data_IF_751352328134
#
_entry.id   IF_751352328134
#
_cell.length_a   1.000
_cell.length_b   1.000
_cell.length_c   1.000
_cell.angle_alpha   90.00
_cell.angle_beta   90.00
_cell.angle_gamma   90.00
#
_symmetry.space_group_name_H-M   'P 1'
#
loop_
_entity.id
_entity.type
_entity.pdbx_description
1 polymer ?
#
# COMPACT_ATOMS: atom_id res chain seq x y z
N UNK A 1 5.18 -22.27 31.75
CA UNK A 1 5.55 -21.46 31.53
C UNK A 1 6.25 -20.99 31.24
N UNK A 2 7.77 -21.58 31.12
CA UNK A 2 9.01 -21.03 30.22
C UNK A 2 9.34 -21.03 29.18
N UNK A 3 9.18 -22.08 28.14
CA UNK A 3 8.97 -22.31 27.24
C UNK A 3 8.61 -20.75 25.90
N UNK A 4 7.79 -20.37 26.33
CA UNK A 4 7.59 -18.90 25.31
C UNK A 4 8.74 -17.89 25.36
N UNK A 5 9.42 -17.99 26.41
CA UNK A 5 10.16 -16.81 26.33
C UNK A 5 11.35 -17.20 25.57
N UNK A 6 11.60 -18.40 25.96
CA UNK A 6 13.14 -19.13 24.48
C UNK A 6 12.31 -18.78 23.24
N UNK A 7 11.52 -19.31 22.87
CA UNK A 7 11.30 -19.03 21.66
C UNK A 7 11.07 -17.80 21.29
N UNK A 8 10.46 -16.85 21.77
CA UNK A 8 10.42 -15.00 21.63
C UNK A 8 11.78 -14.58 21.65
N UNK A 9 12.91 -15.36 22.15
CA UNK A 9 14.40 -14.20 22.35
C UNK A 9 14.81 -15.22 21.51
N UNK A 10 14.57 -16.23 20.61
CA UNK A 10 15.18 -16.77 19.60
C UNK A 10 14.97 -16.43 17.75
N UNK A 11 13.39 -15.71 18.10
CA UNK A 11 12.56 -15.03 17.03
C UNK A 11 13.74 -13.49 17.18
N UNK A 12 13.42 -13.21 17.76
CA UNK A 12 14.54 -11.67 18.37
C UNK A 12 16.18 -11.84 17.48
N UNK A 13 16.80 -12.74 18.29
CA UNK A 13 17.46 -12.93 17.26
C UNK A 13 18.20 -13.61 16.10
N UNK A 14 17.19 -13.96 15.65
CA UNK A 14 17.38 -14.33 14.06
C UNK A 14 16.89 -13.03 13.07
N UNK A 15 16.33 -12.23 13.74
CA UNK A 15 15.96 -11.16 12.84
C UNK A 15 17.30 -9.95 12.94
N UNK A 16 17.76 -10.34 13.83
CA UNK A 16 19.24 -9.12 14.10
C UNK A 16 20.46 -9.88 13.35
N UNK A 17 20.35 -10.96 12.53
CA UNK A 17 21.37 -11.76 12.56
C UNK A 17 20.82 -12.58 10.54
N UNK A 18 21.36 -11.16 9.41
CA UNK A 18 21.67 -11.80 8.23
C UNK A 18 21.12 -9.93 7.71
N UNK A 19 22.52 -10.33 6.60
CA UNK A 19 23.63 -10.58 6.85
C UNK A 19 24.77 -9.01 6.53
N UNK A 20 26.31 -9.40 6.99
CA UNK A 20 27.16 -8.57 6.44
C UNK A 20 27.66 -8.77 5.19
N UNK A 21 26.80 -7.94 4.37
CA UNK A 21 26.83 -8.13 2.84
C UNK A 21 28.01 -8.45 2.52
N UNK A 22 28.41 -8.92 1.68
CA UNK A 22 29.61 -9.55 1.03
C UNK A 22 30.07 -8.00 0.12
N UNK A 23 31.12 -7.57 0.57
CA UNK A 23 31.58 -6.41 -0.30
C UNK A 23 31.68 -6.13 -2.01
N UNK A 24 30.95 -6.46 -2.35
CA UNK A 24 30.80 -6.15 -4.05
C UNK A 24 31.33 -4.99 -4.33
N UNK A 25 32.39 -5.43 -4.88
CA UNK A 25 33.48 -3.88 -5.56
C UNK A 25 32.66 -2.98 -6.53
N UNK A 26 31.45 -3.96 -7.12
CA UNK A 26 30.13 -3.03 -7.98
C UNK A 26 28.93 -3.17 -7.11
N UNK A 27 28.76 -2.43 -7.55
CA UNK A 27 26.91 -1.57 -7.65
C UNK A 27 26.55 -1.81 -9.01
N UNK A 28 24.85 -2.59 -8.76
CA UNK A 28 24.80 -2.51 -10.17
C UNK A 28 22.96 -1.68 -9.59
N UNK A 29 22.28 -0.70 -10.48
CA UNK A 29 21.64 -0.25 -10.26
C UNK A 29 20.99 -0.57 -11.99
N UNK A 30 19.11 -0.69 -11.75
CA UNK A 30 18.59 -0.98 -12.59
C UNK A 30 17.43 0.98 -12.59
N UNK A 31 17.60 1.73 -13.23
CA UNK A 31 16.88 2.60 -13.06
C UNK A 31 15.46 2.57 -13.03
N UNK A 32 14.22 3.36 -12.39
CA UNK A 32 13.27 2.98 -13.17
C UNK A 32 12.96 3.68 -14.61
N UNK A 33 11.95 3.00 -15.46
CA UNK A 33 12.18 3.75 -16.86
C UNK A 33 11.69 4.68 -17.03
N UNK A 34 12.42 5.47 -18.04
CA UNK A 34 11.75 7.10 -18.51
C UNK A 34 11.47 6.66 -19.16
N UNK A 35 10.24 7.18 -19.78
CA UNK A 35 9.50 7.32 -21.00
C UNK A 35 9.48 8.83 -22.01
N UNK A 36 10.03 8.57 -23.11
CA UNK A 36 10.57 9.87 -23.54
C UNK A 36 9.16 10.04 -24.90
N UNK A 37 8.64 11.44 -24.89
CA UNK A 37 7.75 11.77 -25.87
C UNK A 37 8.08 12.50 -27.06
N UNK A 38 8.90 13.51 -26.68
CA UNK A 38 9.43 14.03 -27.77
C UNK A 38 10.59 14.33 -27.87
N UNK A 39 11.37 13.72 -29.01
CA UNK A 39 12.56 13.53 -29.40
C UNK A 39 13.88 14.52 -29.19
N UNK A 40 12.98 15.95 -29.74
CA UNK A 40 13.73 17.07 -30.31
C UNK A 40 13.69 18.17 -29.08
N UNK A 41 13.11 17.49 -27.66
CA UNK A 41 13.09 18.57 -25.98
C UNK A 41 13.10 17.89 -24.87
N UNK A 42 13.08 16.38 -24.91
CA UNK A 42 13.05 15.48 -24.42
C UNK A 42 14.55 14.56 -23.82
N UNK A 43 15.76 14.92 -22.90
CA UNK A 43 16.74 14.57 -22.63
C UNK A 43 16.40 13.94 -21.13
N UNK A 44 17.69 13.17 -21.00
CA UNK A 44 18.28 12.57 -19.87
C UNK A 44 19.08 13.19 -19.22
N UNK A 45 19.20 13.86 -18.36
CA UNK A 45 20.40 14.65 -17.47
C UNK A 45 20.60 13.92 -16.29
N UNK A 46 21.85 13.40 -16.25
CA UNK A 46 23.02 12.89 -15.15
C UNK A 46 24.25 13.81 -14.82
N UNK A 47 23.42 14.71 -13.18
CA UNK A 47 24.48 15.16 -12.66
C UNK A 47 25.25 14.24 -11.72
N UNK A 48 26.40 14.55 -11.47
CA UNK A 48 27.13 13.80 -10.46
C UNK A 48 27.93 14.35 -9.74
N UNK A 49 28.30 14.81 -8.88
CA UNK A 49 28.87 15.66 -7.46
C UNK A 49 29.87 14.72 -6.31
N UNK A 50 30.96 14.73 -6.58
CA UNK A 50 31.81 14.32 -5.58
C UNK A 50 33.23 15.24 -5.16
N UNK A 51 33.56 14.77 -3.91
CA UNK A 51 34.71 15.75 -3.48
C UNK A 51 36.21 15.47 -4.08
N UNK A 52 36.42 14.39 -4.93
CA UNK A 52 37.29 13.58 -5.82
C UNK A 52 36.69 13.47 -7.55
N UNK A 53 37.88 13.16 -8.28
CA UNK A 53 37.62 12.74 -9.68
C UNK A 53 36.36 11.57 -9.83
N UNK A 54 35.39 12.21 -10.52
CA UNK A 54 34.65 10.45 -10.97
C UNK A 54 34.76 10.35 -12.35
N UNK A 55 35.43 9.28 -12.30
CA UNK A 55 35.93 8.62 -13.56
C UNK A 55 34.25 7.99 -14.54
N UNK A 56 33.85 8.48 -15.96
CA UNK A 56 32.73 8.52 -16.49
C UNK A 56 32.77 7.28 -17.70
N UNK A 57 32.46 5.87 -17.89
CA UNK A 57 32.64 5.05 -18.87
C UNK A 57 30.84 5.05 -19.27
N UNK A 58 31.00 5.06 -20.69
CA UNK A 58 29.44 5.03 -21.22
C UNK A 58 30.02 3.09 -22.00
N UNK A 59 29.24 1.90 -20.98
CA UNK A 59 29.93 0.71 -21.55
C UNK A 59 29.13 0.16 -22.74
N UNK A 60 27.46 0.74 -22.63
CA UNK A 60 26.81 0.44 -24.00
C UNK A 60 25.89 1.51 -23.94
N UNK A 61 25.24 1.33 -25.51
CA UNK A 61 24.69 2.68 -25.94
C UNK A 61 23.92 2.23 -26.96
N UNK A 62 22.39 2.05 -27.17
CA UNK A 62 21.94 1.57 -28.40
C UNK A 62 22.72 3.07 -29.64
N UNK A 63 21.96 2.70 -30.64
CA UNK A 63 22.90 2.83 -31.70
C UNK A 63 21.76 4.53 -32.19
N UNK A 64 20.36 4.35 -31.52
CA UNK A 64 19.77 5.29 -31.45
C UNK A 64 19.91 6.50 -30.29
N UNK A 65 20.80 6.45 -29.66
CA UNK A 65 20.91 7.20 -27.90
C UNK A 65 22.07 8.25 -28.91
N UNK A 66 22.18 9.16 -28.78
CA UNK A 66 23.16 10.22 -28.69
C UNK A 66 23.94 10.61 -27.23
N UNK A 67 24.98 10.47 -26.51
CA UNK A 67 25.44 10.67 -25.45
C UNK A 67 26.49 11.95 -25.61
N UNK A 68 26.12 13.39 -25.09
CA UNK A 68 26.86 14.19 -24.84
C UNK A 68 27.61 14.40 -23.47
N UNK A 69 28.85 13.67 -23.69
CA UNK A 69 29.35 14.30 -22.49
C UNK A 69 30.23 15.68 -22.58
N UNK A 70 29.27 16.27 -21.28
CA UNK A 70 29.97 17.59 -21.36
C UNK A 70 30.84 17.54 -20.47
N UNK A 71 32.48 18.08 -20.50
CA UNK A 71 33.23 17.50 -19.50
C UNK A 71 33.40 18.92 -18.11
N UNK A 72 33.99 18.61 -17.39
CA UNK A 72 33.55 18.78 -15.90
C UNK A 72 34.63 18.98 -14.99
N UNK A 73 34.77 19.98 -14.65
CA UNK A 73 36.08 20.39 -12.91
C UNK A 73 36.25 19.18 -12.03
N UNK A 74 36.89 19.58 -10.77
CA UNK A 74 37.27 18.46 -9.50
C UNK A 74 35.57 18.17 -9.32
N UNK A 75 35.43 16.57 -9.42
CA UNK A 75 34.55 16.33 -9.06
C UNK A 75 33.22 16.28 -9.23
N UNK A 76 32.49 17.60 -10.28
CA UNK A 76 31.11 17.49 -10.64
C UNK A 76 30.94 17.81 -12.03
N UNK A 77 29.90 17.55 -12.07
CA UNK A 77 29.60 17.42 -13.81
C UNK A 77 28.14 16.64 -14.81
N UNK A 78 28.19 16.32 -15.67
CA UNK A 78 26.91 16.15 -16.29
C UNK A 78 27.30 15.73 -17.25
N UNK A 79 25.80 14.39 -18.08
CA UNK A 79 26.00 13.64 -18.95
C UNK A 79 24.69 14.38 -19.16
N UNK A 80 24.64 14.36 -20.84
CA UNK A 80 23.25 14.57 -21.15
C UNK A 80 23.04 13.54 -22.38
N UNK A 81 22.09 12.78 -22.44
CA UNK A 81 21.84 11.46 -23.19
C UNK A 81 20.41 12.14 -24.44
N UNK A 82 20.73 12.02 -25.15
CA UNK A 82 19.30 12.59 -26.40
C UNK A 82 19.11 11.21 -27.18
N UNK A 83 18.44 11.12 -27.77
CA UNK A 83 17.62 10.52 -28.29
C UNK A 83 17.66 10.76 -30.20
N UNK A 84 18.58 9.95 -30.78
CA UNK A 84 18.45 10.63 -32.22
C UNK A 84 18.11 10.19 -33.24
N UNK A 85 17.37 8.98 -33.17
CA UNK A 85 16.87 8.04 -33.82
C UNK A 85 15.66 7.56 -33.12
N UNK A 86 14.01 8.24 -33.27
CA UNK A 86 13.14 7.11 -33.03
C UNK A 86 12.62 6.19 -33.83
N UNK A 87 13.34 5.13 -33.82
CA UNK A 87 12.79 3.62 -33.84
C UNK A 87 11.80 3.89 -32.91
N UNK A 88 10.96 2.91 -32.69
CA UNK A 88 9.87 2.40 -31.92
C UNK A 88 10.08 1.71 -31.28
N UNK A 89 11.16 1.23 -30.92
CA UNK A 89 12.11 0.57 -29.70
C UNK A 89 12.50 0.53 -28.72
N UNK A 90 11.79 0.73 -28.08
CA UNK A 90 12.91 0.86 -26.32
C UNK A 90 14.41 0.59 -26.79
N UNK A 91 15.44 1.60 -25.61
CA UNK A 91 16.58 1.71 -25.74
C UNK A 91 17.09 1.52 -24.10
N UNK A 92 17.94 0.81 -24.42
CA UNK A 92 18.98 1.14 -22.77
C UNK A 92 20.22 1.69 -22.97
N UNK A 93 20.45 2.51 -22.25
CA UNK A 93 21.66 2.83 -22.01
C UNK A 93 22.70 2.40 -21.16
N UNK A 94 23.73 1.91 -20.69
CA UNK A 94 24.91 1.63 -19.67
C UNK A 94 26.01 2.37 -19.44
N UNK A 95 25.51 3.13 -17.96
CA UNK A 95 26.87 4.12 -17.58
C UNK A 95 27.59 3.48 -16.61
N UNK A 96 29.10 3.36 -16.39
CA UNK A 96 29.66 3.27 -14.98
C UNK A 96 30.34 4.44 -14.78
N UNK A 97 30.08 4.33 -13.37
CA UNK A 97 30.93 5.54 -12.68
C UNK A 97 31.80 4.92 -11.48
N UNK A 98 32.88 5.26 -11.28
CA UNK A 98 34.03 4.91 -9.77
C UNK A 98 34.52 6.13 -9.87
N UNK A 99 34.37 6.18 -8.24
CA UNK A 99 35.44 7.52 -7.81
C UNK A 99 36.18 6.92 -6.72
N UNK A 100 36.83 7.49 -5.99
CA UNK A 100 37.73 6.78 -4.92
C UNK A 100 37.02 7.62 -3.67
N UNK A 101 36.65 8.62 -3.86
CA UNK A 101 35.74 9.26 -2.54
C UNK A 101 33.92 8.88 -2.76
N UNK A 102 33.10 9.12 -1.84
CA UNK A 102 31.29 9.05 -1.88
C UNK A 102 31.50 10.16 -2.76
N UNK A 103 30.03 9.78 -4.05
CA UNK A 103 29.61 11.22 -4.27
C UNK A 103 28.27 10.51 -4.68
N UNK A 104 27.53 11.82 -5.09
CA UNK A 104 26.32 11.70 -6.20
C UNK A 104 26.00 11.64 -7.13
N UNK A 105 24.59 11.28 -7.22
CA UNK A 105 23.81 10.61 -8.38
C UNK A 105 22.60 11.83 -8.77
N UNK A 106 22.59 13.09 -9.39
CA UNK A 106 21.22 13.41 -9.75
C UNK A 106 20.69 12.73 -11.33
N UNK A 107 20.11 12.01 -11.21
CA UNK A 107 19.31 11.62 -12.94
C UNK A 107 18.09 12.82 -13.10
N UNK A 108 17.61 13.16 -14.00
CA UNK A 108 16.79 14.07 -14.38
C UNK A 108 16.10 13.81 -15.78
N UNK A 109 14.83 13.62 -16.37
CA UNK A 109 14.15 13.55 -17.52
C UNK A 109 14.00 15.40 -17.13
N UNK A 110 14.52 15.95 -18.57
CA UNK A 110 14.10 16.95 -18.56
C UNK A 110 13.38 17.12 -20.12
N UNK A 111 12.24 18.18 -19.97
CA UNK A 111 11.67 18.73 -21.58
C UNK A 111 11.83 20.27 -21.48
N UNK A 112 13.30 20.40 -22.27
CA UNK A 112 14.04 21.53 -22.49
C UNK A 112 14.68 22.30 -21.06
N UNK A 113 13.90 22.88 -20.12
CA UNK A 113 14.66 23.82 -18.73
C UNK A 113 13.39 22.79 -17.79
N UNK A 114 12.57 22.21 -17.85
CA UNK A 114 11.67 21.68 -17.39
C UNK A 114 11.94 20.07 -16.28
N UNK A 115 12.27 19.52 -15.26
CA UNK A 115 12.26 18.92 -14.76
C UNK A 115 10.73 17.85 -14.76
N UNK A 116 10.93 16.50 -15.17
CA UNK A 116 9.76 16.18 -15.07
C UNK A 116 10.34 14.81 -14.03
N UNK A 117 11.12 14.01 -14.21
CA UNK A 117 11.24 12.94 -13.38
C UNK A 117 12.49 13.43 -12.71
N UNK A 118 13.01 13.46 -11.03
CA UNK A 118 14.73 13.64 -10.47
C UNK A 118 14.93 11.56 -10.23
N UNK A 119 15.74 11.46 -9.99
CA UNK A 119 16.18 9.99 -8.92
C UNK A 119 17.71 10.34 -8.64
N UNK A 120 18.13 10.43 -7.32
CA UNK A 120 19.17 10.50 -6.72
C UNK A 120 19.69 9.35 -5.96
N UNK A 121 20.94 8.92 -6.35
CA UNK A 121 21.58 8.04 -5.86
C UNK A 121 22.64 8.33 -4.99
N UNK A 122 23.15 8.12 -4.48
CA UNK A 122 24.28 8.00 -2.98
C UNK A 122 25.21 6.47 -3.45
N UNK A 123 26.18 6.81 -4.07
CA UNK A 123 27.39 6.22 -4.37
C UNK A 123 28.84 6.17 -3.30
N UNK A 124 29.03 4.87 -2.18
CA UNK A 124 30.00 4.72 -1.56
C UNK A 124 31.21 5.20 -1.97
N UNK A 125 32.27 5.38 -1.57
CA UNK A 125 33.54 5.25 -2.20
C UNK A 125 34.22 4.00 -2.43
N UNK A 126 34.76 4.03 -3.40
CA UNK A 126 35.80 3.05 -4.03
C UNK A 126 35.19 1.37 -4.53
N UNK A 127 33.69 2.14 -5.08
CA UNK A 127 32.85 1.13 -5.68
C UNK A 127 32.29 1.42 -6.78
N UNK A 128 32.41 0.77 -8.40
CA UNK A 128 31.77 0.73 -9.49
C UNK A 128 30.85 0.58 -9.38
N UNK A 129 29.89 2.32 -9.64
CA UNK A 129 28.27 1.92 -10.17
C UNK A 129 28.17 1.58 -11.47
N UNK A 130 27.49 0.84 -11.75
CA UNK A 130 26.89 0.23 -12.98
C UNK A 130 25.64 0.27 -13.20
N UNK A 131 25.04 1.57 -13.91
CA UNK A 131 23.66 1.79 -14.13
C UNK A 131 23.50 1.15 -15.35
N UNK A 132 22.09 1.12 -15.19
CA UNK A 132 21.36 1.12 -16.25
C UNK A 132 20.14 1.63 -16.79
N UNK A 133 20.16 2.41 -17.64
CA UNK A 133 18.85 3.81 -18.00
C UNK A 133 18.01 3.31 -18.94
N UNK A 134 16.79 2.32 -18.93
CA UNK A 134 15.79 2.33 -19.82
C UNK A 134 15.05 2.99 -19.87
N UNK A 135 14.81 3.09 -21.43
CA UNK A 135 14.32 4.12 -22.08
C UNK A 135 13.30 4.08 -22.79
N UNK A 136 12.00 4.33 -22.86
CA UNK A 136 10.94 3.50 -23.72
C UNK A 136 10.34 4.93 -24.34
N UNK A 137 10.11 4.75 -25.70
CA UNK A 137 9.62 5.84 -26.53
C UNK A 137 8.17 5.72 -26.49
N UNK A 138 7.70 6.76 -26.00
CA UNK A 138 5.92 7.13 -25.58
C UNK A 138 5.79 7.46 -27.24
N UNK A 139 4.64 7.15 -27.25
CA UNK A 139 3.60 7.67 -28.35
C UNK A 139 2.89 8.97 -27.71
N UNK A 140 2.95 10.30 -28.22
CA UNK A 140 2.08 11.38 -27.56
C UNK A 140 0.42 11.12 -27.81
N UNK A 141 0.09 10.07 -26.80
CA UNK A 141 -1.22 10.42 -27.34
C UNK A 141 -1.93 11.46 -26.45
N UNK A 142 -2.09 12.91 -27.58
CA UNK A 142 -2.99 13.64 -26.66
C UNK A 142 -3.51 13.49 -25.92
N UNK A 143 -4.24 13.90 -24.52
CA UNK A 143 -4.89 13.56 -23.86
C UNK A 143 -6.23 13.78 -24.39
N UNK A 144 -6.88 12.54 -25.42
CA UNK A 144 -8.43 12.92 -25.62
C UNK A 144 -8.60 13.46 -24.31
N UNK A 145 -9.28 14.28 -23.70
CA UNK A 145 -10.03 14.02 -22.56
C UNK A 145 -12.16 13.59 -22.81
N UNK A 146 -11.33 12.24 -23.41
CA UNK A 146 -12.33 11.33 -22.77
C UNK A 146 -12.73 11.68 -21.39
N UNK A 147 -13.83 12.14 -20.87
CA UNK A 147 -14.78 11.69 -19.54
C UNK A 147 -15.59 10.30 -20.10
N UNK A 148 -14.49 9.33 -19.78
CA UNK A 148 -14.75 7.82 -19.32
C UNK A 148 -15.03 8.36 -17.66
N UNK A 149 -16.25 8.30 -17.44
CA UNK A 149 -16.78 7.69 -16.24
C UNK A 149 -16.25 7.11 -16.04
N UNK A 150 -14.79 6.46 -15.35
CA UNK A 150 -14.34 5.43 -14.63
C UNK A 150 -15.53 5.08 -13.84
N UNK A 151 -16.60 4.67 -14.00
CA UNK A 151 -17.42 4.08 -12.82
C UNK A 151 -16.36 3.20 -11.95
N UNK A 152 -15.94 3.59 -10.89
CA UNK A 152 -15.44 3.08 -10.21
C UNK A 152 -16.52 2.70 -9.43
N UNK A 153 -16.92 1.23 -9.84
CA UNK A 153 -17.80 0.22 -8.90
C UNK A 153 -16.98 -0.27 -8.05
N UNK A 154 -16.76 0.28 -6.66
CA UNK A 154 -16.19 -0.64 -5.41
C UNK A 154 -16.72 -2.08 -5.68
N UNK A 155 -15.84 -2.94 -5.77
CA UNK A 155 -15.97 -4.04 -5.61
C UNK A 155 -16.08 -4.75 -4.28
N UNK A 156 -17.48 -5.06 -3.94
CA UNK A 156 -17.72 -5.42 -2.99
C UNK A 156 -18.39 -6.50 -3.04
N UNK A 157 -17.29 -7.62 -2.80
CA UNK A 157 -17.04 -9.16 -2.73
C UNK A 157 -18.10 -9.55 -1.69
N UNK A 158 -19.67 -10.20 -2.70
CA UNK A 158 -20.81 -10.65 -1.96
C UNK A 158 -20.24 -11.14 -0.58
N UNK A 159 -19.20 -12.07 -0.08
CA UNK A 159 -19.30 -12.91 0.91
C UNK A 159 -18.93 -12.11 2.13
N UNK A 160 -18.57 -10.59 1.71
CA UNK A 160 -18.65 -9.47 2.85
C UNK A 160 -19.75 -9.43 3.65
N UNK A 161 -20.89 -9.59 3.13
CA UNK A 161 -22.22 -9.30 3.65
C UNK A 161 -22.69 -10.77 4.15
N UNK A 162 -21.87 -12.11 3.83
CA UNK A 162 -22.33 -13.26 4.42
C UNK A 162 -22.50 -12.98 6.03
N UNK A 163 -21.94 -12.79 6.92
CA UNK A 163 -22.11 -12.80 8.18
C UNK A 163 -23.09 -12.09 8.70
N UNK A 164 -23.74 -10.79 8.11
CA UNK A 164 -24.31 -9.85 8.10
C UNK A 164 -25.96 -10.58 7.97
N UNK A 165 -25.81 -11.17 6.64
CA UNK A 165 -26.98 -12.03 6.14
C UNK A 165 -27.56 -13.37 7.27
N UNK A 166 -26.50 -13.83 7.94
CA UNK A 166 -26.42 -15.01 8.68
C UNK A 166 -26.84 -14.75 9.60
N UNK A 167 -26.51 -13.58 10.54
CA UNK A 167 -25.86 -13.41 12.12
C UNK A 167 -27.83 -12.75 12.48
N UNK A 168 -27.83 -11.48 11.52
CA UNK A 168 -28.60 -10.93 12.06
C UNK A 168 -30.17 -11.43 12.01
N UNK A 169 -30.66 -11.99 10.67
CA UNK A 169 -31.82 -12.58 11.15
C UNK A 169 -31.97 -13.49 12.04
N UNK A 170 -31.08 -14.37 12.57
CA UNK A 170 -30.90 -15.60 13.83
C UNK A 170 -31.52 -14.16 14.47
N UNK A 171 -30.47 -13.41 15.05
CA UNK A 171 -30.84 -12.65 16.48
C UNK A 171 -32.03 -11.99 16.29
N UNK A 172 -32.67 -11.53 15.04
CA UNK A 172 -34.14 -11.12 14.80
C UNK A 172 -34.78 -12.38 15.19
N UNK A 173 -34.81 -13.05 14.64
CA UNK A 173 -35.57 -14.45 14.71
C UNK A 173 -35.59 -14.85 16.27
N UNK A 174 -34.90 -15.15 17.02
CA UNK A 174 -34.65 -15.46 18.34
C UNK A 174 -35.35 -14.68 19.33
N UNK A 175 -34.70 -12.97 19.33
CA UNK A 175 -35.53 -12.01 19.67
C UNK A 175 -37.09 -11.56 19.34
N UNK A 176 -37.85 -12.30 17.99
CA UNK A 176 -38.81 -12.25 17.93
C UNK A 176 -39.55 -13.85 18.89
N UNK A 177 -39.00 -14.52 18.81
CA UNK A 177 -39.51 -15.84 19.83
C UNK A 177 -39.65 -15.57 21.13
N UNK A 178 -38.57 -14.83 21.23
CA UNK A 178 -38.00 -14.63 23.14
C UNK A 178 -39.47 -13.58 23.32
N UNK A 179 -39.80 -12.44 22.45
CA UNK A 179 -40.80 -11.40 22.75
C UNK A 179 -42.60 -12.44 22.79
N UNK A 180 -42.68 -13.59 21.97
CA UNK A 180 -43.85 -14.43 22.21
C UNK A 180 -43.59 -14.55 23.92
N UNK A 181 -42.55 -15.40 24.25
CA UNK A 181 -42.75 -15.87 25.97
C UNK A 181 -42.38 -14.87 26.69
N UNK A 182 -41.56 -13.52 26.74
CA UNK A 182 -41.98 -12.74 27.58
C UNK A 182 -43.53 -11.60 27.48
N UNK A 183 -44.41 -11.98 26.59
CA UNK A 183 -45.26 -11.36 26.65
C UNK A 183 -46.14 -12.42 27.88
N UNK A 184 -46.22 -13.78 27.60
CA UNK A 184 -46.98 -14.86 28.12
C UNK A 184 -46.86 -14.55 29.73
N UNK A 185 -45.52 -14.45 30.60
CA UNK A 185 -44.37 -14.41 31.64
C UNK A 185 -45.40 -12.85 32.13
N UNK A 186 -45.18 -11.64 31.56
CA UNK A 186 -45.41 -10.78 31.87
C UNK A 186 -46.52 -9.81 31.56
N UNK A 187 -47.53 -9.75 32.97
CA UNK A 187 -48.61 -9.47 33.01
C UNK A 187 -48.93 -7.69 32.05
N UNK A 188 -47.55 -6.99 31.76
CA UNK A 188 -48.05 -5.97 30.60
C UNK A 188 -46.63 -5.98 30.42
N UNK A 189 -46.93 -5.84 28.85
CA UNK A 189 -45.97 -6.17 27.50
C UNK A 189 -46.20 -4.57 26.36
N UNK A 190 -45.32 -3.63 26.59
CA UNK A 190 -45.64 -2.81 25.61
C UNK A 190 -44.86 -3.03 24.36
N UNK A 191 -45.10 -1.84 23.27
CA UNK A 191 -44.65 -2.14 22.33
C UNK A 191 -43.39 -1.32 22.26
N UNK A 192 -42.72 -0.76 23.56
CA UNK A 192 -41.58 -0.31 23.56
C UNK A 192 -40.40 -0.96 24.21
N UNK A 193 -41.10 -2.22 25.41
CA UNK A 193 -40.01 -3.24 25.08
C UNK A 193 -40.01 -4.05 24.09
N UNK A 194 -41.06 -4.55 23.10
CA UNK A 194 -40.53 -5.00 21.85
C UNK A 194 -39.35 -4.04 21.67
N UNK A 195 -39.28 -3.13 21.36
CA UNK A 195 -38.49 -2.29 20.74
C UNK A 195 -37.05 -2.26 21.51
N UNK A 196 -37.42 -2.12 22.48
CA UNK A 196 -35.80 -2.62 23.60
C UNK A 196 -35.35 -3.51 23.42
N UNK A 197 -36.06 -5.12 23.30
CA UNK A 197 -35.67 -6.34 23.33
C UNK A 197 -35.06 -6.38 21.67
N UNK A 198 -35.85 -5.80 20.51
CA UNK A 198 -34.69 -6.15 19.21
C UNK A 198 -33.59 -5.31 19.30
N UNK A 199 -33.72 -3.87 19.95
CA UNK A 199 -32.27 -3.26 19.79
C UNK A 199 -31.39 -3.97 20.33
N UNK A 200 -31.41 -4.77 21.42
CA UNK A 200 -30.65 -5.97 22.71
C UNK A 200 -29.99 -6.96 21.90
N UNK A 201 -31.26 -7.99 21.12
CA UNK A 201 -30.70 -8.33 20.28
C UNK A 201 -29.65 -8.10 18.92
N UNK A 202 -30.00 -7.02 18.32
CA UNK A 202 -29.06 -6.45 17.06
C UNK A 202 -27.69 -6.15 17.84
N UNK A 203 -27.92 -5.43 19.15
CA UNK A 203 -26.89 -5.20 19.34
C UNK A 203 -25.38 -6.19 19.54
N UNK A 204 -26.36 -7.58 20.17
CA UNK A 204 -25.60 -8.92 20.32
C UNK A 204 -24.96 -9.45 18.81
N UNK A 205 -26.06 -9.19 18.23
CA UNK A 205 -25.71 -9.98 16.73
C UNK A 205 -24.52 -8.77 16.27
N UNK A 206 -24.67 -7.45 15.81
CA UNK A 206 -23.49 -6.84 15.51
C UNK A 206 -22.36 -6.96 16.22
N UNK A 207 -22.20 -7.37 17.73
CA UNK A 207 -20.87 -7.36 18.24
C UNK A 207 -20.29 -8.60 18.37
N UNK A 208 -21.19 -10.14 17.86
CA UNK A 208 -20.12 -11.00 16.83
C UNK A 208 -20.41 -10.92 15.49
N UNK A 209 -20.87 -10.13 14.77
CA UNK A 209 -20.39 -9.29 13.60
C UNK A 209 -19.20 -9.31 13.56
N UNK A 210 -18.76 -8.11 14.81
CA UNK A 210 -17.71 -7.33 15.13
C UNK A 210 -16.17 -8.13 15.12
N UNK A 211 -16.40 -9.11 16.33
CA UNK A 211 -15.72 -10.19 16.27
C UNK A 211 -14.99 -11.11 15.50
N UNK A 212 -16.26 -11.99 14.20
CA UNK A 212 -15.67 -12.71 13.60
C UNK A 212 -15.37 -11.86 12.28
N UNK A 213 -15.49 -10.73 12.11
CA UNK A 213 -14.69 -9.95 11.07
C UNK A 213 -13.22 -8.97 11.88
N UNK A 214 -13.22 -9.14 13.32
CA UNK A 214 -12.10 -8.84 13.41
C UNK A 214 -11.40 -10.26 13.54
N UNK A 215 -11.32 -11.24 13.54
CA UNK A 215 -10.58 -12.29 13.62
C UNK A 215 -9.96 -13.08 11.92
N UNK A 216 -11.12 -12.40 11.05
CA UNK A 216 -10.95 -12.42 9.62
C UNK A 216 -9.64 -11.70 9.46
N UNK A 217 -9.65 -10.47 9.24
CA UNK A 217 -8.20 -9.59 9.58
C UNK A 217 -7.28 -9.61 10.22
N UNK A 218 -7.40 -10.84 11.22
CA UNK A 218 -5.80 -11.11 11.96
C UNK A 218 -5.52 -12.11 10.89
N UNK A 219 -6.21 -12.63 10.81
CA UNK A 219 -6.38 -14.17 10.09
C UNK A 219 -5.65 -13.75 8.75
N UNK A 220 -5.94 -12.49 7.74
CA UNK A 220 -5.51 -12.31 6.48
C UNK A 220 -4.20 -11.77 6.87
N UNK A 221 -4.34 -10.76 7.67
CA UNK A 221 -2.93 -9.86 7.81
C UNK A 221 -1.80 -10.87 8.06
N UNK A 222 -1.96 -11.91 9.05
CA UNK A 222 -0.64 -13.13 9.60
C UNK A 222 -0.27 -14.00 8.20
N UNK A 223 -1.27 -14.51 7.22
CA UNK A 223 -1.17 -15.09 6.00
C UNK A 223 -0.45 -14.07 5.27
N UNK A 224 -0.44 -12.58 4.72
CA UNK A 224 0.06 -11.91 4.43
C UNK A 224 1.33 -11.76 4.50
N UNK A 225 1.48 -12.23 5.71
CA UNK A 225 2.72 -11.61 6.22
C UNK A 225 3.74 -12.83 6.42
N UNK A 226 3.43 -14.10 6.41
CA UNK A 226 3.87 -15.47 6.00
C UNK A 226 4.09 -15.84 4.66
N UNK A 227 3.50 -14.56 3.57
CA UNK A 227 3.95 -14.80 2.15
C UNK A 227 2.62 -15.80 1.55
N UNK A 228 2.01 -16.22 1.89
CA UNK A 228 1.01 -17.58 1.77
C UNK A 228 -0.53 -16.96 0.50
N UNK A 229 -0.51 -16.09 0.65
CA UNK A 229 -1.69 -15.35 0.18
C UNK A 229 -1.16 -13.58 -0.80
N UNK A 230 -1.68 -13.18 -1.59
CA UNK A 230 -1.71 -12.03 -2.19
C UNK A 230 -3.14 -11.68 -1.91
N UNK A 231 -3.62 -10.88 -0.74
CA UNK A 231 -4.70 -10.54 -1.13
C UNK A 231 -4.71 -8.89 -0.25
N UNK A 232 -5.62 -8.32 -1.11
CA UNK A 232 -5.70 -6.73 -0.25
C UNK A 232 -6.22 -6.79 1.23
N UNK A 233 -5.66 -6.31 1.91
CA UNK A 233 -6.16 -5.82 2.86
C UNK A 233 -7.51 -5.70 3.24
N UNK A 234 -8.80 -6.00 3.93
CA UNK A 234 -10.10 -5.40 3.52
C UNK A 234 -10.53 -4.63 4.76
N UNK A 235 -9.96 -3.20 4.65
CA UNK A 235 -10.09 -2.70 6.14
C UNK A 235 -11.16 -2.01 5.97
N UNK A 236 -12.03 -1.75 5.17
CA UNK A 236 -13.17 -0.95 4.67
C UNK A 236 -14.30 -1.91 5.41
N UNK A 237 -14.17 -3.54 5.69
CA UNK A 237 -15.05 -4.30 6.21
C UNK A 237 -15.18 -4.09 7.57
N UNK A 238 -13.73 -3.75 8.35
CA UNK A 238 -13.86 -3.50 9.76
C UNK A 238 -14.27 -1.77 9.99
N UNK A 239 -14.43 -1.15 9.68
CA UNK A 239 -14.64 0.30 9.50
C UNK A 239 -16.47 -0.13 9.31
N UNK A 240 -16.97 -0.43 8.71
CA UNK A 240 -18.08 -0.70 8.34
C UNK A 240 -19.06 -1.26 10.12
N UNK A 241 -18.13 -2.43 9.91
CA UNK A 241 -18.79 -3.14 11.26
C UNK A 241 -18.25 -2.44 12.11
N UNK A 242 -17.34 -1.28 12.51
CA UNK A 242 -16.96 -0.59 13.82
C UNK A 242 -17.85 0.40 13.92
N UNK A 243 -18.39 0.66 12.92
CA UNK A 243 -19.48 1.63 12.85
C UNK A 243 -20.92 1.11 13.14
N UNK A 244 -21.39 0.14 12.40
CA UNK A 244 -22.75 -0.23 12.95
C UNK A 244 -22.89 -1.06 14.62
N UNK A 245 -21.27 -0.91 15.01
CA UNK A 245 -21.25 -1.75 16.72
C UNK A 245 -21.33 -0.44 17.46
N UNK A 246 -20.71 0.56 16.91
CA UNK A 246 -20.34 2.17 17.46
C UNK A 246 -22.06 2.25 17.33
N UNK A 247 -22.96 2.37 16.67
CA UNK A 247 -24.19 2.95 16.54
C UNK A 247 -25.32 2.38 17.34
N UNK A 248 -25.21 1.07 17.19
CA UNK A 248 -25.70 0.13 18.28
C UNK A 248 -25.45 0.46 19.60
N UNK A 249 -24.24 0.64 20.08
CA UNK A 249 -23.82 0.35 21.36
C UNK A 249 -24.27 1.84 21.74
N UNK A 250 -24.27 2.89 21.27
CA UNK A 250 -24.50 4.51 21.50
C UNK A 250 -26.48 3.67 21.59
N UNK A 251 -27.28 3.20 20.78
CA UNK A 251 -28.41 3.29 21.18
C UNK A 251 -29.11 2.58 22.08
N UNK A 252 -28.24 1.36 22.65
CA UNK A 252 -28.54 0.30 23.36
C UNK A 252 -27.96 1.54 24.91
N UNK A 253 -26.94 2.00 24.84
CA UNK A 253 -26.32 2.64 26.18
C UNK A 253 -27.45 4.24 26.59
N UNK A 254 -27.87 4.80 25.66
CA UNK A 254 -28.77 5.58 25.81
C UNK A 254 -30.33 4.81 26.44
N UNK A 255 -30.55 3.98 25.74
CA UNK A 255 -31.93 3.23 25.92
C UNK A 255 -31.28 2.55 27.60
N UNK A 256 -30.71 1.78 27.60
CA UNK A 256 -29.76 1.55 29.32
C UNK A 256 -30.01 2.51 30.33
N UNK A 257 -29.47 3.90 29.63
CA UNK A 257 -29.35 5.04 30.71
C UNK A 257 -31.12 5.35 30.94
N UNK A 258 -32.18 5.60 30.20
CA UNK A 258 -33.19 5.82 30.06
C UNK A 258 -34.33 4.58 30.91
N UNK A 259 -33.40 3.57 31.35
CA UNK A 259 -34.49 2.56 31.96
C UNK A 259 -35.47 1.54 31.23
N UNK A 260 -35.20 1.68 29.97
CA UNK A 260 -36.30 1.19 28.78
C UNK A 260 -35.97 -0.61 28.56
N UNK A 261 -35.02 -1.05 29.59
CA UNK A 261 -34.48 -2.14 29.47
C UNK A 261 -35.17 -2.99 31.05
N UNK A 262 -35.66 -2.37 31.67
CA UNK A 262 -36.02 -2.88 32.89
C UNK A 262 -36.82 -3.69 32.77
N UNK A 263 -37.96 -3.96 31.82
CA UNK A 263 -38.90 -5.04 31.84
C UNK A 263 -38.44 -5.95 30.79
N UNK A 264 -36.91 -6.23 29.90
CA UNK A 264 -36.35 -6.67 29.27
C UNK A 264 -35.67 -7.88 30.21
N UNK A 265 -35.04 -6.62 30.87
CA UNK A 265 -33.46 -7.58 32.06
C UNK A 265 -34.10 -8.53 33.22
N UNK A 266 -34.98 -8.06 33.66
CA UNK A 266 -36.07 -8.97 34.76
C UNK A 266 -35.46 -8.42 35.95
N UNK A 267 -34.92 -7.51 36.01
CA UNK A 267 -33.75 -6.64 37.66
C UNK A 267 -35.47 -6.59 38.67
N UNK A 268 -36.76 -7.09 38.25
CA UNK A 268 -37.95 -6.96 39.62
C UNK A 268 -38.08 -9.05 39.65
#
# INVERSE_FOLDING_TARGET
MKINILLLILLFTSTLAYPILAQSNNMFIKLQKFTIYDINRDFIYVEYSGEEDIIVLVVKSDPNLNIIKQSIGMGHGNIAIYITNASYKSGSCIIALSSSSPFLLNITLRMGDVPLQTQTISVPANITLQMEIPIDYGSYQQPIYTFTNVLYIPYFPIWILLPYMIVIPMFLITGYLDKNSLKIIRRRWSQLDTFALMIRYSFYAFLIIFIIVTIEIIVEYVLIRLNIYLTNLHIGDWLISCALLSLFTIIYGIGKWRGLFENVDGEE
#
